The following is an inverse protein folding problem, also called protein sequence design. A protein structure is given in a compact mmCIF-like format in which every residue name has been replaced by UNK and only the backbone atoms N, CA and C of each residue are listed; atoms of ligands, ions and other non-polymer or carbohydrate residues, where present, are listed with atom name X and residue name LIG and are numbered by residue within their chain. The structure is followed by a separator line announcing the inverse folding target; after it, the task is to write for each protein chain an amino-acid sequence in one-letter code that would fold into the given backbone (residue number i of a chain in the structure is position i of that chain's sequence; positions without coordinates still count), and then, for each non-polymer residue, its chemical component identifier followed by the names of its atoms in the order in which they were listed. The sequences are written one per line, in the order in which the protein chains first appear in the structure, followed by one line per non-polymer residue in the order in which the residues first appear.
data_IF_741860405461
#
_entry.id   IF_741860405461
#
_cell.length_a   1.000
_cell.length_b   1.000
_cell.length_c   1.000
_cell.angle_alpha   90.00
_cell.angle_beta   90.00
_cell.angle_gamma   90.00
#
_symmetry.space_group_name_H-M   'P 1'
#
loop_
_entity.id
_entity.type
_entity.pdbx_description
1 polymer ?
#
# COMPACT_ATOMS: atom_id res chain seq x y z
N UNK A 1 13.18 6.81 17.49
CA UNK A 1 12.73 5.52 17.53
C UNK A 1 11.73 5.33 16.24
N UNK A 2 10.79 6.32 15.37
CA UNK A 2 10.28 5.95 14.27
C UNK A 2 11.17 4.92 13.44
N UNK A 3 11.93 5.29 13.09
CA UNK A 3 12.97 4.47 11.74
C UNK A 3 12.62 2.89 11.98
N UNK A 4 13.08 2.73 13.29
CA UNK A 4 12.79 1.15 13.90
C UNK A 4 11.62 0.23 13.91
N UNK A 5 10.12 0.95 13.94
CA UNK A 5 9.17 0.30 13.45
C UNK A 5 8.88 0.36 12.01
N UNK A 6 9.46 1.02 11.05
CA UNK A 6 9.36 1.29 9.76
C UNK A 6 10.20 0.15 8.87
N UNK A 7 11.59 -0.30 9.94
CA UNK A 7 12.00 -1.16 8.91
C UNK A 7 11.81 -2.67 9.76
N UNK A 8 10.84 -3.11 10.88
CA UNK A 8 10.45 -3.90 11.33
C UNK A 8 9.24 -4.68 10.64
N UNK A 9 8.33 -3.68 10.20
CA UNK A 9 6.74 -3.86 9.19
C UNK A 9 7.37 -4.29 8.06
N UNK A 10 8.54 -4.15 7.48
CA UNK A 10 8.97 -4.15 6.44
C UNK A 10 10.12 -5.58 6.08
N UNK A 11 10.84 -5.86 7.04
CA UNK A 11 11.46 -7.11 7.82
C UNK A 11 10.21 -8.35 7.79
N UNK A 12 8.88 -8.32 8.00
CA UNK A 12 7.90 -9.11 8.54
C UNK A 12 7.25 -9.47 6.86
N UNK A 13 7.33 -8.34 6.28
CA UNK A 13 6.64 -8.68 4.97
C UNK A 13 7.36 -9.02 3.71
N UNK A 14 8.57 -9.23 4.50
CA UNK A 14 10.08 -9.73 3.33
C UNK A 14 9.63 -11.75 4.19
N UNK A 15 10.12 -11.41 5.17
CA UNK A 15 9.93 -12.70 5.74
C UNK A 15 8.64 -13.81 5.55
N UNK A 16 7.25 -13.37 5.25
CA UNK A 16 6.01 -13.66 4.46
C UNK A 16 6.47 -14.02 2.87
N UNK A 17 7.79 -12.56 2.07
CA UNK A 17 7.51 -13.07 0.87
C UNK A 17 7.91 -14.08 0.76
N UNK A 18 9.36 -14.55 1.58
CA UNK A 18 10.44 -15.68 1.55
C UNK A 18 9.50 -16.82 1.72
N UNK A 19 8.17 -17.25 2.87
CA UNK A 19 7.41 -18.03 2.41
C UNK A 19 7.00 -18.91 1.73
N UNK A 20 6.80 -17.59 0.76
CA UNK A 20 6.36 -17.70 -0.70
C UNK A 20 7.16 -18.37 -2.13
N UNK A 21 8.57 -18.38 -1.52
CA UNK A 21 9.79 -18.69 -2.31
C UNK A 21 9.46 -17.77 -3.65
N UNK A 22 9.36 -16.91 -3.04
CA UNK A 22 9.41 -15.08 -4.66
C UNK A 22 10.72 -15.31 -4.98
N UNK A 23 11.44 -15.08 -6.01
CA UNK A 23 12.58 -14.36 -5.93
C UNK A 23 12.93 -12.64 -5.35
N UNK A 24 14.34 -12.81 -4.72
CA UNK A 24 14.58 -11.25 -4.52
C UNK A 24 14.17 -10.60 -5.55
N UNK A 25 14.69 -10.11 -6.53
CA UNK A 25 14.16 -9.52 -7.59
C UNK A 25 12.91 -9.21 -7.84
N UNK A 26 11.80 -10.11 -7.81
CA UNK A 26 10.48 -10.05 -7.49
C UNK A 26 9.85 -9.72 -6.47
N UNK A 27 10.35 -10.06 -5.42
CA UNK A 27 10.80 -9.29 -4.15
C UNK A 27 10.58 -8.00 -4.06
N UNK A 28 11.66 -7.58 -4.36
CA UNK A 28 12.11 -6.06 -4.61
C UNK A 28 11.12 -5.02 -5.37
N UNK A 29 10.56 -5.65 -6.79
CA UNK A 29 9.47 -5.29 -7.75
C UNK A 29 8.38 -4.96 -7.31
N UNK A 30 7.23 -5.94 -6.05
CA UNK A 30 5.93 -5.92 -5.87
C UNK A 30 6.44 -4.95 -4.57
N UNK A 31 7.58 -4.70 -3.72
CA UNK A 31 7.82 -3.75 -2.95
C UNK A 31 7.90 -2.31 -3.37
N UNK A 32 8.44 -2.44 -4.47
CA UNK A 32 8.55 -0.92 -4.88
C UNK A 32 6.99 -0.20 -5.43
N UNK A 33 6.80 -1.47 -6.11
CA UNK A 33 4.94 -1.04 -6.62
C UNK A 33 4.03 -0.63 -5.22
N UNK A 34 4.11 -0.74 -4.36
CA UNK A 34 2.94 -0.47 -3.11
C UNK A 34 3.70 -0.13 -1.95
N UNK A 35 4.91 0.34 -1.76
CA UNK A 35 5.78 0.34 -0.66
C UNK A 35 4.99 2.19 -0.53
N UNK A 36 4.13 2.91 -0.61
CA UNK A 36 3.65 4.14 -0.10
C UNK A 36 1.75 3.87 0.10
N UNK A 37 1.64 2.91 -0.69
CA UNK A 37 0.09 2.44 -0.01
C UNK A 37 0.17 1.63 1.00
N UNK A 38 0.66 0.79 1.17
CA UNK A 38 1.24 0.12 2.66
C UNK A 38 1.99 1.20 3.70
N UNK A 39 2.47 2.23 3.37
CA UNK A 39 2.74 3.39 4.57
C UNK A 39 1.25 3.72 4.87
N UNK A 40 0.25 4.27 4.06
CA UNK A 40 -1.12 4.80 3.99
C UNK A 40 -1.55 4.22 4.87
N UNK A 41 -1.74 2.95 4.40
CA UNK A 41 -2.23 1.55 5.40
C UNK A 41 -1.99 1.47 6.90
N UNK A 42 -0.71 1.20 7.07
CA UNK A 42 0.00 1.45 8.49
C UNK A 42 -0.75 2.32 9.25
N UNK A 43 -0.41 3.78 8.80
CA UNK A 43 -0.47 4.91 9.41
C UNK A 43 -2.25 4.84 10.07
N UNK A 44 -2.82 3.91 9.07
CA UNK A 44 -4.42 4.28 9.24
C UNK A 44 -4.96 3.05 10.14
N UNK A 45 -4.22 1.96 10.41
CA UNK A 45 -4.37 1.03 11.12
C UNK A 45 -4.16 1.38 12.52
N UNK A 46 -3.05 2.25 12.46
CA UNK A 46 -2.57 2.51 13.90
C UNK A 46 -3.66 3.68 14.52
N UNK A 47 -4.01 4.55 13.72
CA UNK A 47 -4.96 5.81 13.70
C UNK A 47 -6.16 4.78 14.55
N UNK A 48 -7.16 4.01 13.99
CA UNK A 48 -8.17 3.43 13.75
C UNK A 48 -7.93 2.07 15.17
N UNK A 49 -7.41 1.54 15.54
CA UNK A 49 -7.07 0.61 16.47
C UNK A 49 -5.73 0.58 17.69
N UNK A 50 -4.92 1.68 17.22
CA UNK A 50 -3.89 1.84 18.39
C UNK A 50 -4.05 3.45 18.76
N UNK A 51 -5.09 4.27 18.41
CA UNK A 51 -5.24 5.72 18.83
C UNK A 51 -4.04 6.44 18.72
N UNK A 52 -3.51 6.42 17.53
CA UNK A 52 -2.16 7.32 16.97
C UNK A 52 -2.85 8.81 17.22
N UNK A 53 -1.96 9.96 17.82
CA UNK A 53 -2.74 11.26 18.24
C UNK A 53 -2.80 11.98 16.93
N UNK A 54 -3.22 13.11 16.84
CA UNK A 54 -3.24 13.57 15.82
C UNK A 54 -1.97 14.75 15.18
N UNK A 55 -1.27 14.66 16.27
CA UNK A 55 0.14 15.32 16.32
C UNK A 55 1.51 14.07 17.29
N UNK A 56 2.44 14.38 15.70
CA UNK A 56 3.79 13.65 16.49
C UNK A 56 4.91 14.69 17.15
N UNK A 57 5.40 14.64 18.25
CA UNK A 57 5.64 15.60 19.07
C UNK A 57 7.71 14.79 18.28
N UNK A 58 8.39 15.09 17.60
CA UNK A 58 10.06 14.93 17.25
C UNK A 58 11.02 15.23 18.30
N UNK A 59 11.87 14.84 17.96
CA UNK A 59 12.76 14.78 19.00
C UNK A 59 13.34 16.28 18.73
N UNK A 60 13.45 17.15 17.77
CA UNK A 60 13.52 18.75 17.86
C UNK A 60 12.49 19.79 18.64
N UNK A 61 11.53 19.10 18.91
CA UNK A 61 10.62 19.69 19.64
C UNK A 61 9.30 20.23 18.51
N UNK A 62 9.67 20.12 17.28
CA UNK A 62 8.60 20.16 16.18
C UNK A 62 7.34 18.81 16.47
N UNK A 63 5.92 20.00 16.22
CA UNK A 63 4.74 19.10 16.19
C UNK A 63 4.26 19.29 14.77
N UNK A 64 4.47 17.58 13.95
CA UNK A 64 3.78 17.09 12.75
C UNK A 64 2.49 16.41 12.83
N UNK A 65 1.08 16.78 12.17
CA UNK A 65 0.24 16.27 11.91
C UNK A 65 0.32 15.03 11.38
N UNK A 66 -0.34 14.31 11.87
CA UNK A 66 -0.44 12.68 11.68
C UNK A 66 -0.95 12.12 10.20
N UNK A 67 -1.85 13.26 9.76
CA UNK A 67 -2.45 13.29 8.65
C UNK A 67 -0.72 13.65 7.76
N UNK A 68 -0.61 14.52 7.79
CA UNK A 68 0.71 14.64 6.92
C UNK A 68 1.58 13.85 6.81
N UNK A 69 1.78 12.91 7.71
CA UNK A 69 2.78 11.74 7.83
C UNK A 69 1.98 10.90 7.35
N UNK A 70 0.84 10.35 7.56
CA UNK A 70 0.44 9.16 7.04
C UNK A 70 -0.04 9.28 5.01
N UNK A 71 -0.52 10.39 4.65
CA UNK A 71 -0.02 11.13 3.25
C UNK A 71 0.80 11.50 2.95
N UNK A 72 2.10 11.21 3.29
CA UNK A 72 3.62 11.97 2.93
C UNK A 72 3.56 13.09 1.84
N UNK A 73 3.06 13.84 3.00
CA UNK A 73 2.79 15.19 2.62
C UNK A 73 1.41 15.84 2.08
N UNK A 74 0.63 15.19 1.15
CA UNK A 74 -0.61 15.45 0.42
C UNK A 74 -1.20 15.65 1.59
N UNK A 75 -1.82 17.22 1.31
CA UNK A 75 -2.38 17.87 2.46
C UNK A 75 -3.82 17.99 1.78
N UNK A 76 -3.90 17.66 0.66
CA UNK A 76 -5.48 17.86 -0.16
C UNK A 76 -5.94 16.30 0.46
N UNK A 77 -5.52 15.41 0.54
CA UNK A 77 -5.84 13.97 0.65
C UNK A 77 -6.69 13.83 1.95
N UNK A 78 -6.41 14.98 3.07
CA UNK A 78 -6.90 14.60 4.76
C UNK A 78 -8.31 14.52 4.95
N UNK A 79 -9.47 15.22 4.24
CA UNK A 79 -10.73 14.58 3.89
C UNK A 79 -11.16 12.82 3.67
N UNK A 80 -10.23 13.00 2.40
CA UNK A 80 -10.39 11.33 2.05
C UNK A 80 -10.24 10.21 3.19
N UNK A 81 -8.74 10.69 3.80
CA UNK A 81 -8.05 9.75 4.70
C UNK A 81 -8.77 9.77 6.17
N UNK A 82 -9.50 10.68 6.50
CA UNK A 82 -10.34 10.87 7.68
C UNK A 82 -11.68 9.77 7.26
N UNK A 83 -12.38 9.95 6.26
CA UNK A 83 -13.44 8.99 5.58
C UNK A 83 -12.86 7.67 5.53
N UNK A 84 -11.43 7.37 4.89
CA UNK A 84 -11.06 5.93 5.11
C UNK A 84 -11.17 5.29 6.69
N UNK A 85 -10.62 6.26 7.45
CA UNK A 85 -10.58 5.89 8.83
C UNK A 85 -12.03 6.02 9.38
N UNK A 86 -12.94 6.48 9.21
CA UNK A 86 -14.43 6.23 9.61
C UNK A 86 -15.14 4.53 8.57
N UNK A 87 -14.63 4.33 7.71
CA UNK A 87 -14.78 3.56 7.03
C UNK A 87 -14.84 2.03 7.31
N UNK A 88 -12.97 2.18 7.72
CA UNK A 88 -12.82 0.84 8.58
C UNK A 88 -13.17 0.69 10.12
N UNK A 89 -13.73 2.07 10.52
CA UNK A 89 -14.01 1.55 11.90
C UNK A 89 -15.60 1.27 11.49
N UNK A 90 -16.44 1.10 10.58
CA UNK A 90 -17.45 1.29 10.57
C UNK A 90 -17.72 -0.57 9.76
N UNK A 91 -16.75 -1.06 9.54
CA UNK A 91 -16.58 -2.72 9.25
C UNK A 91 -15.91 -3.15 10.32
N UNK A 92 -15.18 -2.52 11.63
CA UNK A 92 -14.76 -3.74 12.64
C UNK A 92 -13.51 -4.31 11.93
N UNK A 93 -12.94 -3.02 11.24
CA UNK A 93 -11.69 -3.69 11.05
C UNK A 93 -10.80 -3.93 11.95
N UNK A 94 -10.13 -4.80 11.82
CA UNK A 94 -9.35 -5.79 12.40
C UNK A 94 -8.00 -5.97 12.32
N UNK A 95 -6.94 -6.62 12.94
CA UNK A 95 -5.64 -7.42 12.64
C UNK A 95 -5.41 -8.10 11.55
N UNK A 96 -6.27 -9.13 11.30
CA UNK A 96 -6.74 -10.35 10.16
C UNK A 96 -6.93 -9.49 8.78
N UNK A 97 -7.80 -8.22 9.00
CA UNK A 97 -8.17 -7.32 7.47
C UNK A 97 -6.98 -6.90 7.09
N UNK A 98 -6.32 -6.33 8.78
CA UNK A 98 -5.23 -5.13 8.04
C UNK A 98 -4.18 -6.41 7.28
N UNK A 99 -4.11 -7.42 7.96
CA UNK A 99 -2.95 -8.26 7.11
C UNK A 99 -3.27 -8.67 5.50
N UNK A 100 -4.32 -9.35 5.31
CA UNK A 100 -4.93 -9.61 4.56
C UNK A 100 -5.24 -8.19 3.37
N UNK A 101 -5.45 -7.66 3.71
CA UNK A 101 -5.39 -6.02 2.79
C UNK A 101 -4.07 -5.95 2.69
N UNK A 102 -2.78 -5.78 3.07
CA UNK A 102 -1.23 -5.62 2.79
C UNK A 102 -1.23 -6.78 1.85
N UNK A 103 -1.13 -8.11 1.95
CA UNK A 103 -0.64 -8.70 1.18
C UNK A 103 -1.89 -8.75 -0.14
N UNK A 104 -3.23 -8.27 -0.59
CA UNK A 104 -3.77 -8.27 -1.37
C UNK A 104 -3.45 -7.12 -2.39
N UNK A 105 -2.82 -6.12 -1.61
CA UNK A 105 -1.94 -4.70 -2.05
C UNK A 105 -0.68 -5.26 -2.34
N UNK A 106 -0.27 -5.66 -1.77
CA UNK A 106 1.42 -6.16 -2.36
C UNK A 106 1.28 -7.39 -3.45
N UNK A 107 0.04 -8.48 -3.42
CA UNK A 107 0.51 -9.34 -4.55
C UNK A 107 -0.71 -8.90 -5.50
N UNK A 108 -0.72 -7.77 -6.09
CA UNK A 108 -1.52 -7.12 -6.96
C UNK A 108 -1.40 -7.24 -8.36
N UNK A 109 -1.79 -7.89 -9.27
CA UNK A 109 -1.32 -7.99 -10.89
C UNK A 109 -1.74 -7.27 -11.43
N UNK A 110 -2.70 -6.08 -11.17
CA UNK A 110 -2.64 -4.85 -12.10
C UNK A 110 -1.48 -3.28 -11.49
N UNK A 111 -0.69 -4.43 -10.50
CA UNK A 111 0.42 -3.43 -10.58
C UNK A 111 1.39 -2.87 -11.72
N UNK A 112 1.74 -1.42 -11.65
CA UNK A 112 2.84 -0.96 -12.62
C UNK A 112 4.33 -1.85 -12.43
N UNK A 113 4.51 -2.49 -13.16
CA UNK A 113 5.35 -3.64 -13.17
C UNK A 113 5.35 -5.04 -12.64
N UNK A 114 4.11 -5.51 -12.92
CA UNK A 114 4.08 -6.71 -12.52
C UNK A 114 4.04 -7.82 -13.70
N UNK A 115 4.14 -6.84 -14.71
CA UNK A 115 4.78 -7.60 -16.69
C UNK A 115 6.54 -8.13 -15.97
N UNK A 116 6.77 -7.33 -15.89
CA UNK A 116 8.38 -7.54 -15.31
C UNK A 116 8.62 -9.10 -14.58
N UNK A 117 7.72 -9.26 -13.18
CA UNK A 117 7.75 -10.26 -12.85
C UNK A 117 8.10 -11.50 -13.60
N UNK A 118 9.10 -12.15 -13.23
CA UNK A 118 9.63 -14.07 -13.34
C UNK A 118 8.03 -14.69 -12.87
N UNK A 119 8.05 -14.58 -11.54
CA UNK A 119 7.07 -15.83 -10.94
C UNK A 119 5.49 -15.06 -10.71
N UNK A 120 4.86 -14.25 -11.94
CA UNK A 120 3.49 -14.16 -11.77
C UNK A 120 2.69 -15.02 -11.09
N UNK A 121 3.09 -16.54 -11.68
CA UNK A 121 1.80 -17.47 -10.78
C UNK A 121 1.67 -17.38 -9.54
N UNK A 122 3.03 -17.48 -9.04
CA UNK A 122 3.18 -17.59 -7.57
C UNK A 122 2.53 -16.46 -6.52
N UNK A 123 2.46 -14.95 -7.20
CA UNK A 123 1.33 -13.90 -7.02
C UNK A 123 0.44 -14.40 -7.08
N UNK A 124 -0.60 -14.54 -8.48
CA UNK A 124 -1.54 -14.94 -8.86
C UNK A 124 -2.04 -15.63 -7.62
N UNK A 125 -1.58 -16.77 -7.24
CA UNK A 125 -1.71 -17.95 -6.54
C UNK A 125 -1.89 -17.87 -5.01
N UNK A 126 -0.97 -16.93 -4.62
CA UNK A 126 -0.38 -16.64 -3.13
C UNK A 126 -1.75 -15.30 -2.79
N UNK A 127 -2.21 -14.59 -4.11
CA UNK A 127 -2.98 -13.61 -3.97
C UNK A 127 -4.42 -14.08 -3.42
N UNK A 128 -4.94 -15.26 -4.59
CA UNK A 128 -5.70 -16.03 -4.08
C UNK A 128 -6.23 -16.66 -3.05
N UNK A 129 -4.94 -17.58 -2.57
CA UNK A 129 -4.99 -18.50 -0.86
C UNK A 129 -5.02 -16.71 0.06
N UNK A 130 -4.70 -16.05 0.14
CA UNK A 130 -5.24 -14.70 0.77
C UNK A 130 -6.45 -13.89 1.15
N UNK A 131 -7.02 -14.35 -0.12
CA UNK A 131 -8.42 -13.80 -0.61
C UNK A 131 -9.21 -14.81 -0.12
N UNK A 132 -8.71 -16.14 -0.48
CA UNK A 132 -9.69 -17.51 0.15
C UNK A 132 -9.77 -17.54 1.93
N UNK A 133 -8.60 -17.34 2.44
CA UNK A 133 -8.62 -17.15 3.74
C UNK A 133 -9.16 -16.38 4.63
N UNK A 134 -9.20 -15.33 4.47
CA UNK A 134 -9.59 -13.92 4.70
C UNK A 134 -11.03 -14.05 4.54
N UNK A 135 -11.76 -14.27 3.65
CA UNK A 135 -13.43 -14.41 3.14
C UNK A 135 -13.66 -15.96 4.23
N UNK A 136 -12.88 -16.75 4.70
CA UNK A 136 -13.26 -17.67 5.38
C UNK A 136 -13.38 -17.21 6.71
N UNK A 137 -12.52 -16.43 7.14
CA UNK A 137 -12.60 -15.72 8.31
C UNK A 137 -13.46 -14.92 8.63
N UNK A 138 -13.92 -13.91 7.62
CA UNK A 138 -14.77 -12.74 7.69
C UNK A 138 -16.18 -13.62 7.97
N UNK A 139 -16.12 -14.66 7.11
CA UNK A 139 -18.09 -15.58 7.04
C UNK A 139 -17.94 -16.53 8.45
N UNK A 140 -17.20 -16.26 9.10
CA UNK A 140 -16.79 -16.95 11.02
C UNK A 140 -17.23 -16.10 11.64
N UNK A 141 -16.80 -14.61 11.18
CA UNK A 141 -17.21 -13.81 12.48
C UNK A 141 -18.80 -12.93 12.31
N UNK A 142 -19.32 -12.71 11.09
CA UNK A 142 -20.50 -12.67 10.74
C UNK A 142 -21.10 -13.52 9.69
N UNK A 143 -22.19 -13.87 10.72
CA UNK A 143 -23.12 -15.42 10.22
C UNK A 143 -23.69 -15.18 9.14
N UNK A 144 -23.63 -14.02 8.42
CA UNK A 144 -24.48 -13.61 7.22
C UNK A 144 -23.58 -13.61 5.51
N UNK A 145 -23.45 -15.44 5.29
CA UNK A 145 -22.46 -16.32 4.70
C UNK A 145 -22.88 -16.48 3.35
N UNK A 146 -23.89 -15.24 2.85
CA UNK A 146 -24.73 -15.36 1.11
C UNK A 146 -23.60 -15.26 0.61
N UNK A 147 -22.44 -14.20 0.17
CA UNK A 147 -21.57 -13.18 -0.73
C UNK A 147 -20.44 -14.65 -0.64
N UNK A 148 -20.10 -15.00 -2.01
CA UNK A 148 -18.65 -15.44 -2.28
C UNK A 148 -17.50 -14.47 -2.24
N UNK A 149 -17.85 -13.40 -2.81
CA UNK A 149 -16.88 -12.47 -3.41
C UNK A 149 -16.30 -11.37 -2.05
N UNK A 150 -15.76 -10.77 -2.22
CA UNK A 150 -14.98 -10.05 -1.33
C UNK A 150 -16.09 -8.53 -1.14
N UNK A 151 -16.41 -8.63 0.26
CA UNK A 151 -17.22 -7.44 0.64
C UNK A 151 -17.19 -6.27 -0.14
N UNK A 152 -18.15 -5.06 -0.37
CA UNK A 152 -17.70 -4.51 -1.28
C UNK A 152 -17.10 -2.98 0.11
N UNK A 153 -17.60 -3.21 1.22
CA UNK A 153 -16.65 -2.23 2.14
C UNK A 153 -15.63 -2.27 2.08
N UNK A 154 -14.67 -3.59 2.27
CA UNK A 154 -13.71 -3.84 2.17
C UNK A 154 -12.85 -3.92 0.97
N UNK A 155 -13.73 -3.68 0.06
CA UNK A 155 -13.15 -3.56 -1.60
C UNK A 155 -12.68 -2.17 -1.36
N UNK A 156 -13.42 -0.86 -1.13
CA UNK A 156 -13.44 0.63 -1.32
C UNK A 156 -12.25 0.63 -0.36
N UNK A 157 -11.73 0.25 1.02
CA UNK A 157 -10.40 0.12 2.07
C UNK A 157 -9.99 0.25 0.95
N UNK A 158 -9.52 -0.76 0.58
CA UNK A 158 -8.65 -0.76 -0.53
C UNK A 158 -8.32 -0.01 -1.54
N UNK A 159 -9.45 0.50 -2.54
CA UNK A 159 -9.37 1.07 -3.75
C UNK A 159 -8.47 2.82 -3.21
N UNK A 160 -9.50 3.08 -1.79
CA UNK A 160 -8.91 4.28 -1.64
C UNK A 160 -7.35 4.38 -0.74
N UNK A 161 -7.12 3.55 0.05
CA UNK A 161 -5.82 3.41 0.33
C UNK A 161 -5.20 3.10 -0.96
N UNK A 162 -4.83 3.00 -2.16
CA UNK A 162 -4.07 2.66 -3.22
C UNK A 162 -4.25 3.83 -3.38
N UNK A 163 -5.17 4.49 -4.05
CA UNK A 163 -5.61 5.90 -4.77
C UNK A 163 -4.61 6.86 -3.36
N UNK A 164 -4.93 7.25 -2.25
CA UNK A 164 -3.60 7.99 -1.64
C UNK A 164 -2.48 7.52 -1.69
N UNK A 165 -2.18 6.18 -1.36
CA UNK A 165 -0.90 6.26 -1.48
C UNK A 165 0.17 6.36 -2.93
N UNK A 166 -0.60 6.17 -3.54
CA UNK A 166 0.10 6.64 -5.00
C UNK A 166 0.04 8.34 -5.32
N UNK A 167 -1.05 9.10 -5.29
CA UNK A 167 -0.87 10.44 -4.98
C UNK A 167 -0.03 10.84 -4.04
N UNK A 168 0.01 10.28 -3.08
CA UNK A 168 0.78 10.39 -1.66
C UNK A 168 2.67 10.31 -3.10
N UNK A 169 2.95 9.12 -3.29
CA UNK A 169 4.46 8.80 -3.68
C UNK A 169 4.52 9.65 -5.08
N UNK A 170 3.53 10.22 -5.66
CA UNK A 170 3.45 11.18 -7.23
C UNK A 170 3.85 12.51 -6.20
N UNK A 171 3.10 13.07 -5.51
CA UNK A 171 3.15 13.79 -4.87
C UNK A 171 5.20 14.35 -4.06
N UNK A 172 5.62 13.17 -3.54
CA UNK A 172 6.73 13.48 -3.21
C UNK A 172 7.98 13.23 -4.60
N UNK A 173 7.55 12.17 -5.44
CA UNK A 173 8.39 12.13 -6.37
C UNK A 173 8.57 13.49 -7.04
N UNK A 174 7.16 14.66 -7.27
CA UNK A 174 7.70 15.94 -7.51
C UNK A 174 8.54 16.76 -6.98
N UNK A 175 8.43 16.51 -5.79
CA UNK A 175 9.42 17.34 -4.54
C UNK A 175 10.81 16.63 -5.04
N UNK A 176 11.31 15.67 -5.08
CA UNK A 176 12.72 14.91 -5.15
C UNK A 176 13.27 16.25 -6.14
N UNK A 177 12.33 15.75 -7.29
CA UNK A 177 12.90 16.63 -8.97
C UNK A 177 13.01 18.00 -8.55
N UNK A 178 12.45 18.66 -7.40
CA UNK A 178 12.89 20.17 -7.01
C UNK A 178 13.64 19.63 -5.98
N UNK A 179 14.57 18.87 -5.80
CA UNK A 179 15.86 19.05 -4.86
C UNK A 179 15.41 18.96 -3.37
N UNK A 180 14.33 18.52 -3.09
CA UNK A 180 14.09 18.97 -1.85
C UNK A 180 13.89 17.58 -0.75
N UNK A 181 14.46 16.89 -1.74
CA UNK A 181 14.49 15.07 -1.11
C UNK A 181 15.80 14.78 -0.45
N UNK A 182 16.51 14.61 0.38
CA UNK A 182 18.07 14.16 0.60
C UNK A 182 17.73 12.40 0.38
N UNK A 183 19.45 12.43 -0.61
CA UNK A 183 19.74 10.85 -0.98
C UNK A 183 19.56 9.78 -0.11
N UNK A 184 19.01 8.84 -0.34
CA UNK A 184 18.56 7.71 0.49
C UNK A 184 17.71 6.38 -0.13
N UNK A 185 17.35 5.83 0.59
CA UNK A 185 16.15 4.48 0.49
C UNK A 185 14.94 5.43 -0.28
N UNK A 186 14.53 6.27 0.16
CA UNK A 186 13.08 7.19 -0.31
C UNK A 186 13.33 7.46 -1.93
N UNK A 187 14.51 8.26 -1.75
CA UNK A 187 14.81 8.64 -2.82
C UNK A 187 15.04 7.59 -4.07
N UNK A 188 15.70 6.73 -3.82
CA UNK A 188 15.98 4.71 -4.59
C UNK A 188 14.46 4.51 -4.94
N UNK A 189 13.16 4.67 -4.13
CA UNK A 189 12.08 4.24 -4.23
C UNK A 189 11.06 5.30 -5.43
N UNK A 190 11.86 6.34 -4.79
CA UNK A 190 11.06 7.45 -5.99
C UNK A 190 11.41 7.24 -7.40
N UNK A 191 12.70 7.06 -7.37
CA UNK A 191 13.29 6.98 -8.96
C UNK A 191 12.67 5.66 -9.45
N UNK A 192 12.28 4.55 -9.11
CA UNK A 192 11.67 3.44 -9.83
C UNK A 192 10.71 3.86 -9.73
N UNK A 193 10.19 4.45 -9.28
CA UNK A 193 8.39 5.36 -9.43
C UNK A 193 8.30 5.93 -10.85
N UNK A 194 9.36 6.91 -10.80
CA UNK A 194 9.59 7.75 -12.59
C UNK A 194 9.87 6.76 -13.78
N UNK A 195 10.92 5.66 -13.38
CA UNK A 195 10.87 4.42 -14.00
C UNK A 195 9.74 4.21 -14.61
N UNK A 196 9.01 3.36 -13.53
CA UNK A 196 7.38 2.81 -13.58
C UNK A 196 6.61 3.62 -14.26
N UNK A 197 6.25 4.47 -14.20
CA UNK A 197 5.49 5.69 -14.76
C UNK A 197 5.90 6.12 -16.77
N UNK A 198 7.12 6.17 -16.33
CA UNK A 198 7.67 6.67 -18.13
C UNK A 198 7.21 5.39 -18.82
N UNK A 199 7.45 3.92 -18.15
CA UNK A 199 7.22 3.16 -18.94
C UNK A 199 5.87 2.32 -19.45
N UNK A 200 5.10 2.68 -17.88
CA UNK A 200 3.53 2.46 -18.61
C UNK A 200 2.89 3.93 -19.37
N UNK A 201 3.03 4.82 -19.35
CA UNK A 201 3.06 5.84 -20.49
C UNK A 201 3.48 5.26 -22.41
N UNK A 202 4.62 4.89 -22.06
CA UNK A 202 5.43 3.95 -23.41
C UNK A 202 4.55 2.74 -24.06
N UNK A 203 4.19 2.52 -23.36
CA UNK A 203 2.93 1.09 -23.52
C UNK A 203 1.87 1.18 -24.06
N UNK A 204 0.83 2.25 -23.23
CA UNK A 204 -0.09 2.81 -23.89
C UNK A 204 0.18 3.51 -24.69
N UNK A 205 0.81 4.05 -25.64
CA UNK A 205 1.27 4.52 -26.69
C UNK A 205 1.11 3.77 -27.87
N UNK A 206 1.98 2.88 -27.79
CA UNK A 206 2.18 1.83 -28.48
C UNK A 206 0.75 1.14 -28.76
N UNK A 207 0.40 1.23 -27.87
CA UNK A 207 -1.07 0.13 -28.06
C UNK A 207 -2.19 0.82 -28.48
N UNK A 208 -2.15 2.02 -28.30
CA UNK A 208 -3.18 2.92 -29.41
C UNK A 208 -2.83 3.22 -30.83
N UNK A 209 -1.39 3.35 -30.60
CA UNK A 209 -1.07 3.16 -32.25
C UNK A 209 -1.06 1.55 -33.29
N UNK A 210 -1.42 0.64 -32.49
CA UNK A 210 -1.74 -0.43 -33.01
C UNK A 210 -3.23 -0.92 -32.99
N UNK A 211 -4.15 0.13 -32.44
CA UNK A 211 -5.95 0.06 -33.05
C UNK A 211 -6.15 0.96 -33.69
N UNK A 212 -5.28 1.91 -34.00
CA UNK A 212 -5.50 2.95 -35.21
C UNK A 212 -5.01 2.58 -36.49
#
# INVERSE_FOLDING_TARGET
MMYGHFLRIRYGDIVALHVLMITLDDQMLLLQSVWAELHVLDFTYQRVRNNLPDMILMDNGLKLKVASVALLALAEGSNEWERLCGQMLAISFDRYDYVAMKYLMLLNPESIGYSKLQNKRLVSEGREKVKAAWLEYRRHIFADASHHDTPLPFQNCIERTRSLGLRGEQYLYYKMLSGHIPKGLLTEMLISYGSRTRQASSEANMESQKRS
#
